data_IF_340701707002
#
_entry.id   IF_340701707002
#
_cell.length_a   1.000
_cell.length_b   1.000
_cell.length_c   1.000
_cell.angle_alpha   90.00
_cell.angle_beta   90.00
_cell.angle_gamma   90.00
#
_symmetry.space_group_name_H-M   'P 1'
#
loop_
_entity.id
_entity.type
_entity.pdbx_description
1 polymer ?
#
# COMPACT_ATOMS: atom_id res chain seq x y z
N UNK A 1 -60.28 8.71 33.99
CA UNK A 1 -60.20 10.20 34.38
C UNK A 1 -58.74 10.21 34.35
N UNK A 2 -58.00 11.41 33.49
CA UNK A 2 -58.47 12.91 33.28
C UNK A 2 -57.29 13.46 33.97
N UNK A 3 -56.59 14.23 33.73
CA UNK A 3 -55.68 15.98 33.42
C UNK A 3 -54.51 15.50 32.99
N UNK A 4 -54.52 16.28 31.54
CA UNK A 4 -54.21 17.33 31.26
C UNK A 4 -53.52 18.63 31.61
N UNK A 5 -52.59 19.30 31.64
CA UNK A 5 -52.56 20.63 30.71
C UNK A 5 -51.49 20.71 30.37
N UNK A 6 -51.24 20.98 28.94
CA UNK A 6 -50.46 22.65 28.35
C UNK A 6 -48.66 22.81 29.17
N UNK A 7 -47.91 22.67 27.86
CA UNK A 7 -47.23 24.05 27.37
C UNK A 7 -46.88 23.48 25.92
N UNK A 8 -47.77 24.77 25.19
CA UNK A 8 -47.38 25.79 23.99
C UNK A 8 -45.97 25.33 22.96
N UNK A 9 -46.22 25.45 22.06
CA UNK A 9 -45.48 25.17 20.62
C UNK A 9 -44.84 26.83 20.84
N UNK A 10 -43.38 26.32 20.34
CA UNK A 10 -42.86 27.78 19.98
C UNK A 10 -41.49 26.76 18.63
N UNK A 11 -41.64 27.40 17.46
CA UNK A 11 -40.39 27.60 16.44
C UNK A 11 -39.91 26.40 15.89
N UNK A 12 -39.85 26.31 14.59
CA UNK A 12 -38.90 25.66 13.45
C UNK A 12 -37.88 26.63 13.46
N UNK A 13 -36.36 26.03 14.01
CA UNK A 13 -35.51 26.49 13.29
C UNK A 13 -34.66 26.13 12.03
N UNK A 14 -34.69 27.18 11.17
CA UNK A 14 -34.08 26.72 9.40
C UNK A 14 -32.77 26.33 9.60
N UNK A 15 -32.08 25.25 9.16
CA UNK A 15 -30.89 24.79 9.58
C UNK A 15 -30.77 25.22 7.63
N UNK A 16 -29.88 25.93 7.52
CA UNK A 16 -29.22 26.32 6.32
C UNK A 16 -28.41 24.98 5.44
N UNK A 17 -29.17 24.15 4.78
CA UNK A 17 -28.65 23.17 3.71
C UNK A 17 -26.59 23.81 3.42
N UNK A 18 -25.84 23.26 4.09
CA UNK A 18 -24.43 23.27 3.79
C UNK A 18 -24.40 23.12 1.99
N UNK A 19 -24.58 24.04 0.92
CA UNK A 19 -24.32 23.74 -0.07
C UNK A 19 -22.82 23.04 -0.33
N UNK A 20 -22.40 21.97 -0.70
CA UNK A 20 -21.12 22.10 -1.28
C UNK A 20 -20.74 22.31 -2.40
N UNK A 21 -20.17 23.76 -1.78
CA UNK A 21 -19.20 24.45 -2.59
C UNK A 21 -18.24 23.21 -3.23
N UNK A 22 -18.35 22.74 -4.54
CA UNK A 22 -17.20 22.79 -5.73
C UNK A 22 -16.25 23.81 -5.72
N UNK A 23 -15.30 22.84 -5.13
CA UNK A 23 -14.06 23.60 -5.56
C UNK A 23 -13.65 24.24 -6.97
N UNK A 24 -13.58 25.22 -7.62
CA UNK A 24 -13.25 25.06 -9.02
C UNK A 24 -11.57 24.28 -9.34
N UNK A 25 -11.65 23.23 -10.04
CA UNK A 25 -10.77 22.57 -10.86
C UNK A 25 -10.29 23.30 -11.17
N UNK A 26 -8.75 23.91 -10.60
CA UNK A 26 -8.03 24.33 -11.94
C UNK A 26 -7.56 23.56 -13.69
N UNK A 27 -8.13 24.12 -14.23
CA UNK A 27 -8.65 24.01 -15.73
C UNK A 27 -7.12 24.02 -15.96
N UNK A 28 -5.74 23.07 -15.67
CA UNK A 28 -4.84 23.52 -16.52
C UNK A 28 -5.36 22.05 -16.95
N UNK A 29 -5.30 21.75 -18.44
CA UNK A 29 -5.29 20.27 -19.05
C UNK A 29 -4.40 19.73 -18.49
N UNK A 30 -5.19 19.06 -17.93
CA UNK A 30 -4.29 17.87 -16.87
C UNK A 30 -3.77 16.58 -18.42
N UNK A 31 -3.10 15.92 -17.95
CA UNK A 31 -2.37 14.89 -18.90
C UNK A 31 -3.43 14.27 -18.74
N UNK A 32 -3.97 13.53 -20.69
CA UNK A 32 -4.43 12.25 -20.84
C UNK A 32 -3.76 11.12 -20.02
N UNK A 33 -4.28 10.40 -19.57
CA UNK A 33 -3.66 8.83 -19.39
C UNK A 33 -2.53 8.21 -21.04
N UNK A 34 -3.24 8.30 -21.87
CA UNK A 34 -2.27 8.22 -23.26
C UNK A 34 -1.04 9.26 -23.58
N UNK A 35 -1.09 10.81 -22.95
CA UNK A 35 0.11 11.55 -22.81
C UNK A 35 0.84 10.97 -21.95
N UNK A 36 0.16 10.56 -20.48
CA UNK A 36 1.26 10.51 -19.37
C UNK A 36 2.03 8.98 -19.78
N UNK A 37 1.73 8.04 -20.72
CA UNK A 37 1.65 6.96 -21.01
C UNK A 37 2.98 6.99 -22.20
N UNK A 38 2.53 7.94 -23.16
CA UNK A 38 3.69 8.11 -23.70
C UNK A 38 5.17 8.71 -23.61
N UNK A 39 4.70 9.86 -22.50
CA UNK A 39 6.58 10.17 -21.80
C UNK A 39 7.07 8.90 -20.45
N UNK A 40 6.15 8.21 -20.32
CA UNK A 40 6.79 7.29 -19.06
C UNK A 40 7.41 6.49 -20.10
N UNK A 41 7.19 5.78 -21.29
CA UNK A 41 7.75 4.79 -22.05
C UNK A 41 8.86 5.24 -23.36
N UNK A 42 8.80 7.07 -22.98
CA UNK A 42 10.13 7.89 -24.13
C UNK A 42 10.94 7.65 -22.83
N UNK A 43 10.49 8.08 -21.78
CA UNK A 43 11.57 7.83 -20.41
C UNK A 43 12.64 6.73 -20.19
N UNK A 44 11.38 5.73 -20.12
CA UNK A 44 12.11 3.89 -19.94
C UNK A 44 13.38 3.78 -20.76
N UNK A 45 12.43 4.37 -22.39
CA UNK A 45 13.57 3.88 -23.30
C UNK A 45 14.97 4.45 -23.61
N UNK A 46 14.52 5.83 -23.36
CA UNK A 46 15.69 6.96 -23.07
C UNK A 46 16.57 6.57 -21.81
N UNK A 47 16.38 5.79 -20.71
CA UNK A 47 17.07 5.46 -19.60
C UNK A 47 17.43 3.85 -19.88
N UNK A 48 16.92 3.67 -20.27
CA UNK A 48 16.87 1.81 -21.40
C UNK A 48 16.94 1.05 -19.52
N UNK A 49 15.78 1.26 -19.54
CA UNK A 49 15.13 0.90 -17.83
C UNK A 49 14.80 -0.24 -18.01
N UNK A 50 14.65 -1.57 -17.41
CA UNK A 50 14.08 -2.83 -17.45
C UNK A 50 12.72 -2.92 -17.46
N UNK A 51 11.54 -2.53 -17.60
CA UNK A 51 10.43 -2.15 -17.57
C UNK A 51 9.86 -3.15 -18.46
N UNK A 52 8.94 -4.21 -17.71
CA UNK A 52 8.14 -4.75 -18.32
C UNK A 52 6.96 -4.64 -19.54
N UNK A 53 6.24 -4.35 -18.40
CA UNK A 53 5.16 -2.85 -18.64
C UNK A 53 4.33 -2.38 -17.64
N UNK A 54 3.78 -1.35 -18.31
CA UNK A 54 3.15 -0.24 -17.50
C UNK A 54 1.72 -0.24 -17.93
N UNK A 55 0.32 0.45 -17.02
CA UNK A 55 -0.72 0.65 -16.91
C UNK A 55 -0.58 2.12 -16.32
N UNK A 56 -1.08 3.28 -17.11
CA UNK A 56 -1.22 4.31 -16.71
C UNK A 56 -2.72 4.55 -16.56
N UNK A 57 -3.25 4.94 -15.24
CA UNK A 57 -4.84 5.79 -15.34
C UNK A 57 -4.62 7.25 -14.78
N UNK A 58 -5.88 7.76 -15.37
CA UNK A 58 -5.57 9.09 -15.07
C UNK A 58 -7.72 9.51 -15.83
N UNK A 59 -8.36 9.58 -14.09
CA UNK A 59 -9.49 9.77 -14.04
C UNK A 59 -10.02 8.24 -14.70
N UNK A 60 -11.09 8.14 -15.64
CA UNK A 60 -11.63 7.08 -16.49
C UNK A 60 -10.89 6.36 -17.17
N UNK A 61 -9.81 7.28 -17.61
CA UNK A 61 -8.60 6.66 -19.21
C UNK A 61 -7.82 5.63 -18.63
N UNK A 62 -7.89 4.65 -18.89
CA UNK A 62 -7.17 3.63 -18.59
C UNK A 62 -5.75 3.03 -19.94
N UNK A 63 -4.67 3.13 -19.97
CA UNK A 63 -3.72 2.81 -21.18
C UNK A 63 -2.97 2.12 -20.64
N UNK A 64 -2.03 1.03 -21.52
CA UNK A 64 -1.07 0.09 -21.10
C UNK A 64 0.15 0.16 -22.45
N UNK A 65 1.12 -0.22 -21.87
CA UNK A 65 2.17 -0.62 -22.55
C UNK A 65 3.09 -1.53 -22.10
N UNK A 66 3.63 -2.40 -23.13
CA UNK A 66 4.28 -3.35 -22.58
C UNK A 66 5.59 -3.87 -23.58
N UNK A 67 6.82 -3.98 -22.78
CA UNK A 67 7.71 -4.23 -23.60
C UNK A 67 7.88 -6.18 -23.97
N UNK A 68 7.42 -6.57 -23.05
CA UNK A 68 7.28 -8.35 -22.94
C UNK A 68 6.04 -8.72 -22.59
N UNK A 69 5.77 -9.80 -22.80
CA UNK A 69 4.24 -10.94 -22.62
C UNK A 69 4.27 -10.77 -20.79
N UNK A 70 2.55 -10.57 -20.58
CA UNK A 70 2.12 -10.52 -19.29
C UNK A 70 2.12 -11.12 -18.43
N UNK A 71 3.25 -11.96 -18.36
CA UNK A 71 3.33 -12.91 -17.13
C UNK A 71 2.86 -13.00 -15.69
N UNK A 72 3.02 -13.80 -15.16
CA UNK A 72 2.57 -13.47 -13.55
C UNK A 72 4.31 -13.08 -13.39
N UNK A 73 4.55 -12.60 -12.44
CA UNK A 73 5.85 -11.99 -11.92
C UNK A 73 5.79 -11.87 -10.02
N UNK A 74 7.31 -12.24 -9.57
CA UNK A 74 7.12 -12.38 -8.14
C UNK A 74 7.15 -10.07 -7.95
N UNK A 75 6.04 -9.36 -6.85
CA UNK A 75 6.01 -8.76 -6.89
C UNK A 75 6.81 -7.91 -5.70
N UNK A 76 7.30 -8.95 -4.75
CA UNK A 76 8.49 -8.32 -4.31
C UNK A 76 8.04 -7.67 -3.04
N UNK A 77 8.23 -7.00 -2.25
CA UNK A 77 7.30 -5.81 -1.42
C UNK A 77 6.14 -5.31 -1.62
N UNK A 78 5.56 -5.12 -2.79
CA UNK A 78 4.39 -4.47 -3.48
C UNK A 78 3.31 -5.68 -2.53
N UNK A 79 4.13 -7.23 -2.43
CA UNK A 79 3.26 -8.08 -1.32
C UNK A 79 2.36 -7.66 -0.12
N UNK A 80 3.04 -6.51 0.64
CA UNK A 80 3.09 -5.62 1.85
C UNK A 80 1.85 -4.84 1.80
N UNK A 81 1.50 -4.36 0.72
CA UNK A 81 0.59 -3.32 0.71
C UNK A 81 -0.92 -4.23 0.05
N UNK A 82 -0.91 -5.56 -0.35
CA UNK A 82 -1.72 -6.61 -0.30
C UNK A 82 -2.21 -7.28 1.04
N UNK A 83 -1.43 -7.51 1.93
CA UNK A 83 -1.09 -7.95 3.33
C UNK A 83 -1.77 -6.92 3.96
N UNK A 84 -1.51 -5.44 3.93
CA UNK A 84 -2.32 -4.31 5.02
C UNK A 84 -3.60 -4.13 3.89
N UNK A 85 -3.78 -4.61 2.61
CA UNK A 85 -5.80 -4.45 2.50
C UNK A 85 -6.22 -5.86 3.16
N UNK A 86 -5.54 -7.21 3.41
CA UNK A 86 -6.11 -8.04 3.95
C UNK A 86 -6.64 -7.76 5.42
N UNK A 87 -5.24 -6.82 6.28
CA UNK A 87 -5.41 -6.65 7.56
C UNK A 87 -6.77 -5.66 7.27
N UNK A 88 -6.92 -4.34 6.50
CA UNK A 88 -8.30 -4.17 6.35
C UNK A 88 -9.14 -4.57 6.42
N UNK A 89 -9.47 -5.26 5.55
CA UNK A 89 -10.93 -5.99 5.51
C UNK A 89 -10.91 -7.13 6.74
N UNK A 90 -10.06 -7.46 7.34
CA UNK A 90 -10.19 -8.41 8.66
C UNK A 90 -10.44 -7.03 9.94
N UNK A 91 -10.24 -6.38 10.09
CA UNK A 91 -10.81 -5.16 10.78
C UNK A 91 -11.86 -4.74 10.56
N UNK A 92 -12.38 -4.06 8.94
CA UNK A 92 -13.60 -3.73 9.23
C UNK A 92 -14.82 -4.95 9.28
N UNK A 93 -14.76 -6.18 9.43
CA UNK A 93 -14.89 -7.17 9.48
C UNK A 93 -15.24 -7.80 10.76
N UNK A 94 -14.35 -7.11 11.76
CA UNK A 94 -14.25 -7.02 13.41
C UNK A 94 -13.81 -8.42 13.64
N UNK A 95 -12.92 -8.83 12.59
CA UNK A 95 -11.88 -10.04 13.27
C UNK A 95 -10.47 -9.58 14.14
N UNK A 96 -10.24 -8.43 13.91
CA UNK A 96 -9.11 -8.34 14.62
C UNK A 96 -9.14 -6.51 14.34
N UNK A 97 -8.26 -6.08 15.58
CA UNK A 97 -7.88 -4.76 15.63
C UNK A 97 -6.48 -4.36 15.05
N UNK A 98 -6.22 -3.25 14.95
CA UNK A 98 -4.86 -2.35 14.72
C UNK A 98 -3.91 -2.61 15.93
N UNK A 99 -4.68 -2.58 17.28
CA UNK A 99 -3.95 -2.89 18.49
C UNK A 99 -4.02 -4.09 19.10
N UNK A 100 -4.65 -5.10 18.13
CA UNK A 100 -4.59 -6.83 18.62
C UNK A 100 -2.69 -7.23 18.56
N UNK A 101 -2.65 -7.49 20.31
CA UNK A 101 -0.96 -7.72 20.26
C UNK A 101 -0.98 -9.19 20.30
N UNK A 102 0.44 -9.70 19.96
CA UNK A 102 0.60 -10.77 19.25
C UNK A 102 0.29 -12.02 20.26
N UNK A 103 0.26 -11.93 21.64
CA UNK A 103 0.11 -13.29 22.11
C UNK A 103 -1.68 -13.17 22.31
N UNK A 104 -2.74 -12.64 21.52
CA UNK A 104 -3.65 -12.70 21.52
C UNK A 104 -3.46 -13.46 20.58
N UNK A 105 -3.28 -13.48 19.42
CA UNK A 105 -3.24 -14.66 18.60
C UNK A 105 -2.22 -16.18 18.17
N UNK A 106 -1.28 -15.61 19.01
CA UNK A 106 0.01 -16.70 18.39
C UNK A 106 0.33 -16.59 19.79
N UNK A 107 -0.36 -17.04 21.14
CA UNK A 107 -0.62 -17.49 22.56
C UNK A 107 0.79 -18.66 22.64
N UNK A 108 1.14 -19.42 22.11
CA UNK A 108 1.49 -20.84 21.71
C UNK A 108 3.94 -20.12 21.66
N UNK A 109 3.91 -19.09 21.24
CA UNK A 109 5.17 -18.45 21.01
C UNK A 109 6.06 -18.42 22.33
N UNK A 110 7.21 -18.38 22.29
CA UNK A 110 8.49 -17.85 22.90
C UNK A 110 8.44 -15.98 23.09
N UNK A 111 8.08 -15.41 23.74
CA UNK A 111 8.56 -13.86 23.43
C UNK A 111 9.58 -13.27 23.66
N UNK A 112 10.70 -12.62 23.72
CA UNK A 112 11.17 -11.84 24.12
C UNK A 112 10.61 -10.66 25.37
N UNK A 113 11.69 -10.09 25.86
CA UNK A 113 11.41 -8.79 26.62
C UNK A 113 10.54 -7.76 25.63
N UNK A 114 9.43 -7.50 26.27
CA UNK A 114 8.63 -6.14 25.43
C UNK A 114 7.85 -7.00 24.90
N UNK A 115 7.96 -7.73 24.35
CA UNK A 115 6.88 -7.76 22.40
C UNK A 115 5.62 -8.10 22.66
N UNK A 116 5.47 -8.76 24.37
CA UNK A 116 3.74 -8.93 24.43
C UNK A 116 3.07 -7.53 24.72
N UNK A 117 3.57 -6.48 23.93
CA UNK A 117 3.65 -4.94 23.27
C UNK A 117 2.95 -4.87 22.03
N UNK A 118 3.96 -5.65 21.22
CA UNK A 118 3.79 -5.65 20.22
C UNK A 118 2.20 -5.62 19.43
N UNK A 119 1.73 -5.27 18.18
CA UNK A 119 0.86 -4.72 17.92
C UNK A 119 0.51 -5.17 16.32
N UNK A 120 -0.60 -5.53 15.88
CA UNK A 120 -0.59 -5.83 14.42
C UNK A 120 -0.50 -4.58 13.38
N UNK A 121 -0.86 -3.02 13.74
CA UNK A 121 -0.24 -1.69 13.36
C UNK A 121 1.40 -1.62 13.72
N UNK A 122 2.20 -1.95 14.72
CA UNK A 122 3.50 -1.88 14.82
C UNK A 122 4.13 -2.70 13.69
N UNK A 123 3.54 -3.95 13.45
CA UNK A 123 4.27 -4.91 12.45
C UNK A 123 4.05 -4.46 11.25
N UNK A 124 3.10 -3.91 10.77
CA UNK A 124 2.32 -3.27 9.31
C UNK A 124 3.48 -1.69 9.53
N UNK A 125 3.58 -1.01 9.87
CA UNK A 125 4.33 0.13 9.86
C UNK A 125 6.06 -0.37 10.17
N UNK A 126 6.39 -1.57 10.48
CA UNK A 126 7.30 -1.72 10.83
C UNK A 126 8.14 -1.15 12.04
N UNK A 127 7.50 -0.81 12.95
CA UNK A 127 7.73 -0.25 14.35
C UNK A 127 7.93 -1.29 15.19
N UNK A 128 7.88 -2.36 15.35
CA UNK A 128 7.97 -3.38 16.15
C UNK A 128 9.11 -3.11 17.27
N UNK A 129 10.08 -2.48 16.88
CA UNK A 129 11.62 -1.92 17.31
C UNK A 129 12.32 -3.28 17.79
N UNK A 130 11.71 -4.67 17.32
CA UNK A 130 12.60 -5.87 17.13
C UNK A 130 13.68 -5.57 16.30
N UNK A 131 14.98 -6.09 16.73
CA UNK A 131 16.21 -5.65 15.64
C UNK A 131 16.17 -7.31 14.77
N UNK A 132 15.51 -7.48 13.91
CA UNK A 132 15.42 -8.59 13.01
C UNK A 132 15.12 -8.44 11.29
N UNK A 133 15.78 -8.27 10.73
CA UNK A 133 16.38 -7.94 9.12
C UNK A 133 16.48 -9.11 8.17
N UNK A 134 14.84 -9.76 7.89
CA UNK A 134 15.13 -11.14 7.17
C UNK A 134 14.21 -10.30 5.50
N UNK A 135 14.71 -11.53 4.77
CA UNK A 135 14.23 -11.15 3.28
C UNK A 135 13.23 -12.33 2.83
N UNK A 136 12.52 -12.08 1.69
CA UNK A 136 11.93 -13.28 1.32
C UNK A 136 12.77 -14.29 0.76
N UNK A 137 13.87 -13.59 -0.25
CA UNK A 137 15.10 -14.50 -0.63
C UNK A 137 16.11 -15.24 0.22
N UNK A 138 15.90 -15.21 1.49
CA UNK A 138 16.81 -15.88 2.53
C UNK A 138 16.16 -16.95 2.71
N UNK A 139 16.71 -18.30 3.81
CA UNK A 139 16.46 -19.22 4.32
C UNK A 139 15.62 -18.71 5.31
N UNK A 140 14.89 -19.72 5.75
CA UNK A 140 13.92 -19.10 6.95
C UNK A 140 14.80 -19.52 8.17
N UNK A 141 14.81 -19.14 9.55
CA UNK A 141 16.22 -19.45 10.38
C UNK A 141 14.94 -20.66 11.47
N UNK A 142 15.74 -21.20 11.75
CA UNK A 142 15.25 -22.55 12.13
C UNK A 142 13.95 -22.80 11.95
N UNK A 143 13.03 -23.45 12.91
CA UNK A 143 11.91 -24.22 12.33
C UNK A 143 10.24 -23.37 11.95
N UNK A 144 10.82 -22.05 12.83
CA UNK A 144 9.56 -20.77 12.72
C UNK A 144 9.80 -19.57 12.71
N UNK A 145 10.27 -19.02 11.51
CA UNK A 145 10.42 -17.30 11.05
C UNK A 145 9.77 -16.62 12.36
N UNK A 146 8.61 -16.85 12.19
CA UNK A 146 7.84 -16.03 13.80
C UNK A 146 8.37 -15.99 15.03
N UNK A 147 8.87 -17.08 15.17
CA UNK A 147 8.98 -17.78 16.71
C UNK A 147 10.77 -16.78 16.80
N UNK A 148 11.82 -17.07 15.11
CA UNK A 148 13.03 -16.62 15.38
C UNK A 148 12.78 -15.01 15.89
N UNK A 149 12.05 -14.20 15.15
CA UNK A 149 12.15 -12.91 15.06
C UNK A 149 11.41 -12.24 16.73
N UNK A 150 10.35 -12.94 16.88
CA UNK A 150 9.28 -12.62 18.13
C UNK A 150 10.19 -12.76 19.12
N UNK A 151 11.07 -14.05 19.44
CA UNK A 151 12.03 -14.34 20.62
C UNK A 151 13.11 -13.27 20.87
N UNK A 152 12.77 -12.26 20.44
CA UNK A 152 14.20 -11.42 20.08
C UNK A 152 13.51 -10.18 21.22
N UNK A 153 14.49 -9.32 21.92
CA UNK A 153 13.55 -7.94 22.90
C UNK A 153 13.51 -7.23 21.62
N UNK A 154 12.35 -6.70 21.97
CA UNK A 154 11.95 -5.11 21.56
C UNK A 154 12.38 -3.72 22.35
N UNK A 155 12.91 -2.58 21.30
CA UNK A 155 13.33 -1.52 21.39
C UNK A 155 12.40 -0.75 22.07
N UNK A 156 11.14 -1.18 22.37
CA UNK A 156 9.91 -0.54 22.39
C UNK A 156 9.27 -0.19 21.41
N UNK A 157 7.72 -1.40 21.60
CA UNK A 157 7.36 -1.14 19.78
C UNK A 157 6.15 0.42 19.67
N UNK A 158 6.58 0.78 18.44
CA UNK A 158 6.45 2.04 18.04
C UNK A 158 7.13 3.20 17.92
N UNK A 159 8.70 2.84 18.49
CA UNK A 159 9.33 3.69 18.92
C UNK A 159 10.78 3.81 18.13
N UNK A 160 11.22 2.49 17.39
CA UNK A 160 12.01 2.63 16.30
C UNK A 160 11.40 1.67 15.09
N UNK A 161 11.68 2.24 13.87
CA UNK A 161 11.69 1.52 12.35
C UNK A 161 12.75 0.33 12.11
N UNK A 162 12.24 -0.46 11.71
CA UNK A 162 13.36 -1.40 11.07
C UNK A 162 12.29 -2.39 9.89
N UNK A 163 12.69 -2.06 8.74
CA UNK A 163 12.33 -2.88 7.64
C UNK A 163 12.12 -3.97 7.52
N UNK A 164 11.83 -5.39 7.37
CA UNK A 164 12.10 -6.67 7.28
C UNK A 164 10.55 -7.12 7.07
N UNK A 165 10.93 -8.22 6.14
CA UNK A 165 9.82 -8.92 5.44
C UNK A 165 8.90 -9.81 6.40
N UNK A 166 9.77 -10.28 7.63
CA UNK A 166 9.49 -11.03 8.78
C UNK A 166 8.19 -10.06 9.81
N UNK A 167 8.50 -8.93 9.63
CA UNK A 167 6.83 -8.31 10.36
C UNK A 167 5.76 -8.63 9.52
N UNK A 168 6.47 -8.59 7.91
CA UNK A 168 4.79 -8.82 7.45
C UNK A 168 4.29 -10.47 7.16
N UNK A 169 5.40 -11.11 7.60
CA UNK A 169 4.86 -12.23 8.01
C UNK A 169 4.35 -12.61 9.15
N UNK A 170 4.96 -12.21 10.33
CA UNK A 170 3.92 -12.25 11.79
C UNK A 170 3.14 -11.70 11.52
N UNK A 171 2.66 -10.40 10.72
CA UNK A 171 1.30 -9.90 10.39
C UNK A 171 0.56 -10.79 9.83
N UNK A 172 0.58 -11.10 9.47
CA UNK A 172 0.10 -12.68 8.17
C UNK A 172 -0.54 -13.87 9.12
N UNK A 173 0.42 -14.04 10.15
CA UNK A 173 0.54 -15.30 11.09
C UNK A 173 -0.60 -14.62 11.76
N UNK A 174 -0.86 -13.71 12.45
CA UNK A 174 -1.52 -13.48 13.59
C UNK A 174 -3.21 -13.64 12.61
N UNK A 175 -3.01 -12.97 11.50
CA UNK A 175 -4.23 -13.06 10.85
C UNK A 175 -4.98 -14.64 10.61
N UNK A 176 -4.11 -15.25 10.08
CA UNK A 176 -4.32 -16.68 9.53
C UNK A 176 -4.86 -17.67 10.86
N UNK A 177 -4.23 -17.27 12.67
CA UNK A 177 -4.67 -17.42 13.45
C UNK A 177 -6.48 -17.46 13.47
N UNK A 178 -6.54 -16.56 13.03
CA UNK A 178 -8.33 -16.25 13.38
C UNK A 178 -9.08 -16.47 11.86
N UNK A 179 -8.32 -16.39 10.64
CA UNK A 179 -9.09 -16.98 9.45
C UNK A 179 -8.70 -17.97 8.53
N UNK A 180 -7.65 -19.08 9.24
CA UNK A 180 -7.07 -19.58 8.67
C UNK A 180 -6.23 -19.14 7.36
N UNK A 181 -5.93 -20.28 6.17
CA UNK A 181 -5.61 -19.68 4.77
C UNK A 181 -5.37 -18.19 4.69
N UNK A 182 -4.57 -17.11 4.54
CA UNK A 182 -4.96 -16.03 4.33
C UNK A 182 -4.73 -15.82 2.39
N UNK A 183 -4.68 -16.42 2.45
CA UNK A 183 -4.27 -16.00 0.79
C UNK A 183 -6.09 -16.88 0.41
N UNK A 184 -6.67 -17.91 0.74
CA UNK A 184 -7.73 -18.56 0.22
C UNK A 184 -8.90 -17.48 1.09
N UNK A 185 -9.00 -16.91 1.64
CA UNK A 185 -9.38 -15.95 2.81
C UNK A 185 -9.67 -15.24 1.75
N UNK A 186 -8.70 -14.13 1.29
CA UNK A 186 -8.87 -13.27 0.27
C UNK A 186 -9.54 -13.32 -0.62
N UNK A 187 -9.28 -14.55 -1.69
CA UNK A 187 -9.97 -15.08 -2.53
C UNK A 187 -11.49 -14.34 -2.89
N UNK A 188 -12.39 -14.73 -2.14
CA UNK A 188 -13.54 -14.24 -2.36
C UNK A 188 -14.37 -13.24 -2.09
N UNK A 189 -12.82 -12.14 -1.28
CA UNK A 189 -13.43 -10.79 -0.48
C UNK A 189 -12.27 -9.72 -1.24
N UNK A 190 -11.92 -10.27 -1.86
CA UNK A 190 -10.44 -9.22 -3.25
C UNK A 190 -10.48 -9.48 -4.06
N UNK A 191 -9.71 -11.23 -4.53
CA UNK A 191 -9.08 -11.51 -5.30
C UNK A 191 -9.68 -11.40 -6.48
N UNK A 192 -11.05 -12.93 -6.61
CA UNK A 192 -12.03 -13.06 -7.48
C UNK A 192 -12.90 -11.55 -7.61
N UNK A 193 -13.04 -10.54 -6.77
CA UNK A 193 -13.63 -9.11 -6.93
C UNK A 193 -13.02 -8.57 -8.38
N UNK A 194 -11.66 -8.73 -8.05
CA UNK A 194 -10.79 -7.95 -9.08
C UNK A 194 -9.99 -8.91 -10.70
N UNK A 195 -10.77 -9.71 -10.37
CA UNK A 195 -10.73 -11.03 -11.38
C UNK A 195 -9.25 -11.67 -11.85
N UNK A 196 -8.82 -11.86 -10.70
CA UNK A 196 -7.47 -11.98 -10.81
C UNK A 196 -7.86 -13.59 -9.99
N UNK A 197 -7.48 -14.51 -9.83
CA UNK A 197 -8.02 -16.10 -10.37
C UNK A 197 -6.45 -16.76 -9.83
N UNK A 198 -7.18 -17.25 -8.52
CA UNK A 198 -6.33 -18.22 -7.80
C UNK A 198 -4.62 -18.12 -8.05
N UNK A 199 -4.50 -16.76 -7.50
CA UNK A 199 -2.81 -16.05 -7.34
C UNK A 199 -1.84 -16.78 -6.39
N UNK A 200 -0.51 -17.14 -6.74
CA UNK A 200 0.44 -17.32 -6.02
C UNK A 200 1.04 -16.96 -5.48
N UNK A 201 1.13 -17.69 -4.13
CA UNK A 201 1.70 -16.80 -3.28
C UNK A 201 2.58 -17.47 -2.10
N UNK A 202 4.30 -16.93 -2.57
CA UNK A 202 5.12 -17.87 -1.91
C UNK A 202 5.02 -18.49 0.05
N UNK A 203 5.32 -19.37 0.37
CA UNK A 203 4.93 -19.70 1.37
C UNK A 203 6.54 -20.64 2.71
N UNK A 204 6.07 -20.68 3.43
CA UNK A 204 7.20 -21.13 4.54
C UNK A 204 6.97 -22.65 4.57
N UNK A 205 7.81 -23.12 5.23
CA UNK A 205 7.73 -24.61 5.23
C UNK A 205 6.57 -24.92 6.13
N UNK A 206 6.18 -24.05 7.02
CA UNK A 206 4.87 -24.42 8.17
C UNK A 206 3.82 -24.22 6.76
N UNK A 207 3.78 -23.96 5.35
CA UNK A 207 2.10 -23.24 4.43
C UNK A 207 2.02 -22.10 4.99
N UNK A 208 2.38 -21.02 6.08
CA UNK A 208 1.77 -20.30 5.81
C UNK A 208 2.33 -18.87 4.59
N UNK A 209 1.92 -18.27 4.40
CA UNK A 209 2.81 -17.05 3.50
C UNK A 209 3.74 -16.66 3.47
N UNK A 210 4.25 -15.89 2.68
CA UNK A 210 5.55 -15.10 3.48
C UNK A 210 5.21 -13.68 3.43
N UNK A 211 4.14 -13.27 2.78
CA UNK A 211 3.65 -12.02 2.60
C UNK A 211 3.96 -11.27 2.22
N UNK A 212 5.44 -10.36 2.92
CA UNK A 212 6.49 -9.81 3.03
C UNK A 212 6.57 -9.39 1.39
N UNK A 213 7.14 -10.86 0.52
CA UNK A 213 7.42 -11.39 -0.88
C UNK A 213 6.20 -12.48 -0.92
N UNK A 214 6.87 -12.50 -3.00
CA UNK A 214 6.40 -13.80 -2.89
C UNK A 214 4.82 -13.78 -3.55
N UNK A 215 4.05 -12.47 -3.76
CA UNK A 215 2.90 -12.93 -4.72
C UNK A 215 3.25 -12.58 -5.62
N UNK A 216 2.68 -13.53 -6.27
CA UNK A 216 2.56 -13.27 -7.98
C UNK A 216 1.56 -13.06 -9.05
N UNK A 217 2.03 -11.98 -9.41
CA UNK A 217 0.84 -11.12 -10.45
C UNK A 217 1.37 -10.41 -11.96
N UNK A 218 0.33 -10.32 -12.37
CA UNK A 218 0.53 -10.20 -13.75
C UNK A 218 0.81 -8.35 -13.64
N UNK A 219 1.24 -7.21 -14.14
CA UNK A 219 1.38 -6.01 -14.77
C UNK A 219 -0.07 -5.64 -14.78
N UNK A 220 -1.65 -6.16 -15.45
CA UNK A 220 -2.98 -5.86 -15.65
C UNK A 220 -3.30 -6.56 -14.04
N UNK A 221 -3.34 -7.54 -13.58
CA UNK A 221 -3.98 -7.81 -12.25
C UNK A 221 -3.38 -6.43 -11.23
N UNK A 222 -2.09 -6.57 -11.29
CA UNK A 222 -1.57 -5.73 -10.34
C UNK A 222 -2.11 -3.95 -10.39
N UNK A 223 -2.38 -3.74 -11.44
CA UNK A 223 -2.99 -2.51 -11.82
C UNK A 223 -4.19 -2.55 -11.24
N UNK A 224 -5.63 -3.15 -10.89
CA UNK A 224 -6.70 -3.77 -10.60
C UNK A 224 -6.51 -3.11 -9.18
N UNK A 225 -5.56 -4.02 -8.49
CA UNK A 225 -5.26 -3.53 -7.25
C UNK A 225 -4.48 -1.68 -6.87
N UNK A 226 -3.88 -1.39 -8.25
CA UNK A 226 -3.81 0.21 -7.95
C UNK A 226 -4.90 0.94 -8.21
N UNK A 227 -5.82 0.46 -9.24
CA UNK A 227 -7.10 1.41 -9.32
C UNK A 227 -8.14 1.41 -8.10
N UNK A 228 -7.93 -0.22 -7.19
CA UNK A 228 -8.46 -0.40 -6.13
C UNK A 228 -8.03 1.34 -4.97
N UNK A 229 -7.21 1.24 -4.85
CA UNK A 229 -5.92 1.98 -4.05
C UNK A 229 -6.17 3.26 -4.40
N UNK A 230 -6.37 3.53 -5.80
CA UNK A 230 -6.18 5.40 -6.07
C UNK A 230 -8.27 5.94 -5.84
N UNK A 231 -8.77 4.45 -6.05
CA UNK A 231 -10.29 4.38 -6.04
C UNK A 231 -11.02 4.21 -4.31
N UNK A 232 -9.96 4.67 -3.43
CA UNK A 232 -10.22 4.75 -1.95
C UNK A 232 -10.74 3.21 -1.68
N UNK A 233 -10.43 2.21 -2.45
CA UNK A 233 -11.21 0.70 -1.98
C UNK A 233 -12.42 0.35 -2.55
N UNK A 234 -13.01 1.32 -3.17
CA UNK A 234 -14.17 0.82 -4.31
C UNK A 234 -13.72 0.47 -5.62
N UNK A 235 -14.35 -0.75 -5.92
CA UNK A 235 -13.78 -1.63 -7.35
C UNK A 235 -15.28 -2.46 -7.14
N UNK A 236 -15.66 -2.87 -8.84
CA UNK A 236 -16.90 -3.52 -8.65
C UNK A 236 -17.79 -3.48 -8.91
N UNK A 237 -18.63 -2.20 -8.61
CA UNK A 237 -19.47 -1.21 -7.91
C UNK A 237 -19.44 -1.57 -6.53
N UNK A 238 -18.77 -1.73 -5.96
CA UNK A 238 -18.75 -2.56 -4.73
C UNK A 238 -17.96 -1.66 -3.53
N UNK A 239 -17.70 -1.55 -2.31
CA UNK A 239 -16.45 -1.23 -1.35
C UNK A 239 -16.19 -2.58 -0.95
N UNK A 240 -15.15 -2.66 -1.60
CA UNK A 240 -13.97 -4.13 -0.84
C UNK A 240 -13.43 -3.33 0.24
N UNK A 241 -12.99 -2.55 0.00
CA UNK A 241 -11.59 -2.06 1.69
C UNK A 241 -12.32 -1.02 1.85
N UNK A 242 -12.53 -0.85 3.20
CA UNK A 242 -13.05 0.69 3.86
C UNK A 242 -12.57 1.69 3.05
N UNK A 243 -12.79 2.96 2.85
CA UNK A 243 -12.03 3.90 1.97
C UNK A 243 -11.15 5.18 3.24
N UNK A 244 -11.55 4.71 4.55
CA UNK A 244 -10.86 5.20 5.71
C UNK A 244 -9.32 4.77 5.99
N UNK A 245 -9.40 3.34 5.74
CA UNK A 245 -8.49 2.26 5.92
C UNK A 245 -7.21 2.59 4.89
N UNK A 246 -7.84 2.79 3.54
CA UNK A 246 -6.80 3.21 1.97
C UNK A 246 -6.40 4.38 2.46
N UNK A 247 -7.02 5.38 3.32
CA UNK A 247 -6.47 6.67 3.18
C UNK A 247 -5.52 6.77 4.42
N UNK A 248 -5.76 5.99 5.42
CA UNK A 248 -5.16 5.32 6.62
C UNK A 248 -3.51 4.85 6.28
N UNK A 249 -3.51 3.87 5.46
CA UNK A 249 -2.47 3.29 4.59
C UNK A 249 -1.08 4.42 4.45
N UNK A 250 -1.71 5.89 3.34
CA UNK A 250 -0.81 6.45 3.28
C UNK A 250 -0.69 7.87 3.77
N UNK A 251 -1.90 8.24 4.73
CA UNK A 251 -1.80 9.01 6.06
C UNK A 251 -0.94 8.91 7.62
N UNK A 252 -0.83 7.82 7.57
CA UNK A 252 0.04 7.79 9.29
C UNK A 252 1.32 7.53 8.85
N UNK A 253 2.36 8.35 8.73
CA UNK A 253 3.74 8.27 8.15
C UNK A 253 4.38 8.08 9.35
N UNK A 254 5.15 7.50 9.19
CA UNK A 254 6.14 6.96 10.39
C UNK A 254 7.46 7.53 9.69
N UNK A 255 8.82 8.28 10.29
CA UNK A 255 9.91 8.83 10.05
C UNK A 255 11.15 7.54 10.21
N UNK A 256 11.46 7.26 8.89
CA UNK A 256 12.51 5.75 9.10
C UNK A 256 13.92 6.06 9.32
N UNK A 257 14.22 7.30 9.72
CA UNK A 257 15.46 7.98 10.04
C UNK A 257 16.50 8.23 9.15
N UNK A 258 16.04 8.29 7.72
CA UNK A 258 16.60 8.25 6.54
C UNK A 258 16.84 9.99 6.03
N UNK A 259 17.31 10.51 5.37
CA UNK A 259 17.43 12.07 5.12
C UNK A 259 15.70 12.16 4.86
N UNK A 260 15.49 13.07 5.19
CA UNK A 260 14.19 13.79 4.73
C UNK A 260 13.65 13.94 3.26
N UNK A 261 14.88 13.96 2.07
CA UNK A 261 14.99 14.01 0.70
C UNK A 261 14.86 12.68 -0.28
N UNK A 262 15.45 12.09 0.97
CA UNK A 262 15.43 10.25 0.29
C UNK A 262 14.30 9.47 -0.34
N UNK A 263 14.14 8.84 -1.21
CA UNK A 263 13.00 8.41 -1.52
C UNK A 263 12.52 7.12 -0.29
N UNK A 264 12.80 7.10 0.67
CA UNK A 264 12.40 6.00 1.62
C UNK A 264 12.44 7.03 3.09
N UNK A 265 11.84 8.44 3.19
CA UNK A 265 11.86 9.26 4.18
C UNK A 265 10.89 8.66 5.17
N UNK A 266 9.76 8.40 4.69
CA UNK A 266 8.36 8.19 5.33
C UNK A 266 7.93 6.55 5.04
N UNK A 267 7.40 6.00 5.90
CA UNK A 267 6.85 4.40 5.71
C UNK A 267 4.91 4.63 6.46
N UNK A 268 4.70 4.39 5.85
CA UNK A 268 2.89 4.26 6.20
C UNK A 268 2.50 2.60 6.91
N UNK A 269 1.02 2.26 6.35
CA UNK A 269 0.73 1.11 7.15
C UNK A 269 0.90 -0.11 5.28
N UNK A 270 2.55 -0.54 5.36
CA UNK A 270 2.76 -1.11 4.25
C UNK A 270 2.71 -0.89 3.46
N UNK A 271 3.26 1.08 3.34
CA UNK A 271 3.33 1.88 2.06
C UNK A 271 4.43 2.68 2.20
N UNK A 272 5.01 3.49 1.10
CA UNK A 272 5.78 4.41 1.18
C UNK A 272 5.18 5.47 0.92
N UNK A 273 5.74 7.29 1.04
CA UNK A 273 5.16 8.20 0.22
C UNK A 273 5.61 8.09 -1.11
N UNK A 274 5.84 8.97 -1.43
CA UNK A 274 6.15 8.75 -2.98
C UNK A 274 7.03 10.31 -3.37
N UNK A 275 7.72 10.40 -4.81
CA UNK A 275 7.82 11.72 -5.83
C UNK A 275 7.09 12.58 -5.49
N UNK A 276 6.84 13.58 -4.92
CA UNK A 276 5.95 14.65 -4.78
C UNK A 276 4.62 14.41 -4.23
N UNK A 277 3.45 14.83 -4.80
CA UNK A 277 2.31 14.15 -4.08
C UNK A 277 1.49 13.11 -3.68
N UNK A 278 2.49 11.94 -4.60
CA UNK A 278 2.14 10.69 -4.53
C UNK A 278 2.56 9.62 -3.33
N UNK A 279 2.04 8.61 -3.19
CA UNK A 279 2.66 7.85 -2.21
C UNK A 279 2.47 6.26 -2.88
N UNK A 280 3.43 5.47 -3.09
CA UNK A 280 3.29 3.81 -2.93
C UNK A 280 3.53 2.64 -2.44
N UNK A 281 3.50 1.45 -3.51
CA UNK A 281 3.64 0.29 -3.23
C UNK A 281 5.19 0.02 -3.78
N UNK A 282 6.37 -0.49 -3.02
CA UNK A 282 7.62 -0.31 -3.57
C UNK A 282 7.74 -2.08 -3.63
N UNK A 283 8.40 -2.43 -4.94
CA UNK A 283 9.30 -3.88 -4.62
C UNK A 283 10.27 -3.93 -5.58
N UNK A 284 10.95 -4.42 -4.63
CA UNK A 284 12.75 -4.68 -5.18
C UNK A 284 12.68 -4.93 -6.92
N UNK A 285 13.35 -4.47 -7.80
CA UNK A 285 13.52 -4.59 -9.02
C UNK A 285 12.31 -3.67 -9.96
N UNK A 286 11.63 -2.73 -9.36
CA UNK A 286 11.05 -1.95 -9.89
C UNK A 286 9.67 -2.23 -9.97
N UNK A 287 8.79 -3.41 -9.42
CA UNK A 287 7.58 -3.08 -9.32
C UNK A 287 7.08 -2.47 -8.35
N UNK A 288 6.42 -1.15 -9.31
CA UNK A 288 5.42 -0.36 -8.50
C UNK A 288 4.07 -0.76 -8.85
N UNK A 289 3.27 0.00 -7.67
CA UNK A 289 1.68 1.17 -7.75
C UNK A 289 1.77 2.49 -7.23
N UNK A 290 2.32 3.12 -7.99
CA UNK A 290 2.49 4.60 -7.74
C UNK A 290 0.78 5.68 -7.76
N UNK A 291 -0.14 5.97 -6.52
CA UNK A 291 -0.97 6.42 -6.30
C UNK A 291 -0.75 8.20 -6.29
N UNK A 292 -1.53 8.82 -7.34
CA UNK A 292 -1.68 10.62 -7.07
C UNK A 292 -2.89 11.24 -6.97
N UNK A 293 -3.36 10.86 -6.01
CA UNK A 293 -4.63 11.49 -5.70
C UNK A 293 -5.21 12.83 -5.78
N UNK A 294 -4.03 13.86 -6.03
CA UNK A 294 -4.42 15.50 -6.83
C UNK A 294 -4.34 15.55 -8.40
N UNK A 295 -4.21 14.38 -8.74
CA UNK A 295 -4.04 14.47 -9.84
C UNK A 295 -5.19 12.86 -10.80
N UNK A 296 -5.89 12.36 -9.36
CA UNK A 296 -6.56 11.05 -9.98
C UNK A 296 -5.82 10.28 -11.03
N UNK A 297 -4.86 10.22 -10.25
CA UNK A 297 -3.94 9.17 -11.37
C UNK A 297 -3.06 7.67 -10.04
N UNK A 298 -3.09 6.79 -11.24
CA UNK A 298 -2.32 5.95 -10.64
C UNK A 298 -1.44 5.27 -11.96
N UNK A 299 -0.36 5.07 -11.79
CA UNK A 299 0.80 4.13 -12.62
C UNK A 299 0.85 3.11 -12.10
N UNK A 300 0.81 1.80 -12.41
CA UNK A 300 1.27 0.46 -12.40
C UNK A 300 2.42 -0.15 -13.06
N UNK A 301 3.80 -0.36 -12.35
CA UNK A 301 4.62 -0.86 -13.29
C UNK A 301 5.49 -2.25 -13.05
N UNK A 302 5.74 -3.13 -13.53
CA UNK A 302 6.39 -4.54 -13.02
C UNK A 302 7.11 -4.25 -13.87
N UNK A 303 8.68 -4.58 -13.44
CA UNK A 303 10.33 -4.19 -14.18
C UNK A 303 10.95 -5.67 -13.55
N UNK A 304 12.16 -5.45 -14.37
CA UNK A 304 13.52 -6.15 -13.70
C UNK A 304 14.38 -5.19 -13.63
N UNK A 305 14.77 -4.00 -12.70
CA UNK A 305 15.79 -2.85 -13.01
C UNK A 305 16.82 -2.98 -12.04
N UNK A 306 17.69 -3.84 -11.79
CA UNK A 306 18.37 -3.79 -10.37
C UNK A 306 19.36 -2.37 -9.47
N UNK A 307 19.51 -2.12 -10.58
CA UNK A 307 20.46 -0.41 -10.45
C UNK A 307 19.61 0.90 -9.88
N UNK A 308 18.39 0.83 -11.04
CA UNK A 308 17.93 2.21 -11.26
C UNK A 308 16.54 2.06 -11.00
N UNK A 309 16.08 1.04 -10.23
CA UNK A 309 14.95 0.95 -10.09
C UNK A 309 14.03 2.39 -9.49
N UNK A 310 14.19 2.73 -8.74
CA UNK A 310 13.82 4.42 -8.03
C UNK A 310 13.65 5.48 -9.34
N UNK A 311 13.96 5.06 -10.44
CA UNK A 311 13.97 6.32 -11.44
C UNK A 311 12.52 5.49 -12.19
N UNK A 312 12.35 4.54 -12.08
CA UNK A 312 10.50 4.11 -12.59
C UNK A 312 9.81 5.06 -12.03
N UNK A 313 9.97 5.21 -10.64
CA UNK A 313 9.02 5.96 -10.06
C UNK A 313 8.98 6.91 -10.08
N UNK A 314 10.26 7.84 -10.07
CA UNK A 314 10.29 9.27 -10.49
C UNK A 314 9.81 10.04 -12.11
N UNK A 315 9.72 8.77 -12.70
CA UNK A 315 9.39 8.83 -14.20
C UNK A 315 8.03 8.65 -14.32
N UNK A 316 7.16 8.02 -13.67
CA UNK A 316 5.93 7.32 -13.22
C UNK A 316 5.61 9.11 -12.74
N UNK A 317 6.04 9.80 -11.63
CA UNK A 317 5.11 10.66 -11.27
C UNK A 317 5.73 11.53 -11.65
N UNK A 318 6.55 12.56 -12.17
CA UNK A 318 6.62 13.37 -14.38
C UNK A 318 5.43 13.10 -14.70
N UNK A 319 5.56 11.69 -15.29
CA UNK A 319 4.66 11.38 -16.56
C UNK A 319 2.88 11.82 -16.40
N UNK A 320 2.58 11.62 -14.41
CA UNK A 320 1.15 12.31 -14.60
C UNK A 320 1.45 13.69 -14.46
N UNK A 321 2.51 14.38 -14.01
CA UNK A 321 2.94 15.90 -14.10
C UNK A 321 2.56 16.70 -14.89
N UNK A 322 1.54 17.59 -14.87
CA UNK A 322 1.33 18.90 -15.92
C UNK A 322 3.03 19.63 -16.48
N UNK A 323 3.41 19.23 -17.79
CA UNK A 323 4.77 19.89 -17.85
C UNK A 323 5.10 21.29 -17.61
N UNK A 324 3.72 22.46 -17.56
CA UNK A 324 3.88 23.62 -17.25
C UNK A 324 3.93 23.53 -15.70
N UNK A 325 3.80 23.00 -14.51
CA UNK A 325 4.35 22.64 -13.13
C UNK A 325 5.35 22.46 -13.10
N UNK A 326 6.23 21.84 -14.19
CA UNK A 326 7.58 21.34 -13.99
C UNK A 326 8.53 22.45 -13.88
N UNK A 327 8.49 23.47 -14.86
CA UNK A 327 9.10 24.83 -15.40
C UNK A 327 9.04 25.71 -14.19
N UNK A 328 8.02 25.46 -12.90
CA UNK A 328 8.40 26.66 -11.80
C UNK A 328 9.00 26.10 -10.35
N UNK A 329 9.71 24.57 -10.54
CA UNK A 329 10.87 24.24 -9.91
C UNK A 329 12.42 24.84 -10.39
N UNK A 330 12.48 25.67 -10.13
CA UNK A 330 14.17 26.85 -11.02
C UNK A 330 15.19 25.62 -10.70
N UNK A 331 15.45 25.19 -11.60
CA UNK A 331 16.93 24.59 -11.90
C UNK A 331 17.93 25.84 -10.72
N UNK A 332 18.22 25.94 -9.82
CA UNK A 332 19.69 27.10 -9.52
C UNK A 332 20.62 26.38 -10.13
N UNK A 333 21.04 26.68 -11.32
CA UNK A 333 22.01 27.22 -12.23
C UNK A 333 23.17 28.04 -11.59
N UNK A 334 23.71 27.33 -10.89
CA UNK A 334 24.90 28.06 -10.09
C UNK A 334 25.85 28.19 -11.47
N UNK A 335 25.90 28.90 -12.42
CA UNK A 335 26.94 29.72 -12.63
C UNK A 335 27.99 30.30 -12.14
N UNK A 336 29.65 29.75 -12.04
CA UNK A 336 30.78 30.34 -11.11
C UNK A 336 30.36 31.71 -10.09
#
# INVERSE_FOLDING_TARGET
MSFSSMCRAATLAWFPRLRKTRIPRHTGSMSTAADALARLVEGIDRERLGAYGVVVRVGDDEVAHRWRSDDRENLYSVSKGVCALAVGIAVDEGILRLDTRVPELLPGLDLGPGVDEVTVEHLLTMTSGIDFAWFGDEPVPGSDLAQAMLGLPTRGPGRVFQYSDASSYVAMRMLAAAVGDVRDWLLPRLFEPLGIDNPQWHRCPLGFIVGGSGLELRTGELARIGRLLRDRGAGEGRQLVNAEWVDRMHGSWVDTGADPAAPFARYGLATWDGPGDAWRLDGRYGQYVLVDGSRDAVVTITAHEEERDHLLAELAAEAVTDPAQVVGRGVVTHLT
#
